data_IF_780955565704
#
_entry.id   IF_780955565704
#
_cell.length_a   1.000
_cell.length_b   1.000
_cell.length_c   1.000
_cell.angle_alpha   90.00
_cell.angle_beta   90.00
_cell.angle_gamma   90.00
#
_symmetry.space_group_name_H-M   'P 1'
#
loop_
_entity.id
_entity.type
_entity.pdbx_description
1 polymer ?
#
# COMPACT_ATOMS: atom_id res chain seq x y z
N UNK A 1 -0.86 -29.76 -20.07
CA UNK A 1 -0.05 -29.02 -20.15
C UNK A 1 0.17 -27.42 -20.73
N UNK A 2 -0.89 -26.92 -20.95
CA UNK A 2 -1.02 -25.30 -21.21
C UNK A 2 -2.20 -24.58 -20.56
N UNK A 3 -2.29 -25.13 -19.08
CA UNK A 3 -3.06 -23.97 -18.35
C UNK A 3 -1.87 -23.03 -17.01
N UNK A 4 -0.76 -23.70 -17.19
CA UNK A 4 0.26 -23.35 -15.90
C UNK A 4 0.63 -22.03 -16.37
N UNK A 5 0.39 -21.54 -17.21
CA UNK A 5 1.24 -19.93 -17.67
C UNK A 5 0.31 -19.11 -18.20
N UNK A 6 -0.83 -19.29 -18.47
CA UNK A 6 -1.84 -17.93 -18.45
C UNK A 6 -2.08 -16.86 -17.71
N UNK A 7 -2.73 -17.78 -15.86
CA UNK A 7 -2.84 -16.73 -14.98
C UNK A 7 -1.60 -16.04 -14.76
N UNK A 8 -0.43 -16.61 -14.44
CA UNK A 8 1.05 -15.80 -14.07
C UNK A 8 1.01 -14.87 -15.07
N UNK A 9 1.31 -15.12 -16.12
CA UNK A 9 1.57 -13.99 -17.48
C UNK A 9 0.50 -13.21 -17.20
N UNK A 10 -0.73 -13.42 -17.32
CA UNK A 10 -1.66 -12.32 -17.17
C UNK A 10 -1.69 -11.30 -15.54
N UNK A 11 -1.07 -11.98 -14.66
CA UNK A 11 -0.80 -10.97 -13.30
C UNK A 11 0.40 -9.96 -13.53
N UNK A 12 1.18 -10.86 -14.14
CA UNK A 12 2.33 -10.14 -14.78
C UNK A 12 2.05 -8.79 -15.46
N UNK A 13 1.30 -9.15 -16.60
CA UNK A 13 0.67 -8.05 -17.65
C UNK A 13 0.34 -6.84 -16.94
N UNK A 14 -1.12 -7.28 -15.66
CA UNK A 14 -1.44 -6.19 -14.82
C UNK A 14 -0.78 -5.69 -14.20
N UNK A 15 0.29 -5.97 -13.34
CA UNK A 15 1.33 -5.48 -12.41
C UNK A 15 1.99 -4.45 -13.18
N UNK A 16 2.35 -4.97 -14.15
CA UNK A 16 3.41 -3.81 -15.45
C UNK A 16 2.71 -2.65 -15.65
N UNK A 17 1.20 -2.61 -16.00
CA UNK A 17 0.06 -1.65 -16.79
C UNK A 17 -0.25 -1.14 -15.41
N UNK A 18 -0.52 -1.60 -14.25
CA UNK A 18 -0.88 -0.63 -13.02
C UNK A 18 -0.18 0.21 -12.95
N UNK A 19 1.40 -0.22 -12.20
CA UNK A 19 2.68 0.33 -12.12
C UNK A 19 2.63 1.20 -12.96
N UNK A 20 3.02 1.01 -14.33
CA UNK A 20 3.04 2.16 -15.62
C UNK A 20 2.19 2.95 -15.53
N UNK A 21 0.75 2.92 -15.01
CA UNK A 21 -0.07 3.83 -14.92
C UNK A 21 0.11 4.68 -13.80
N UNK A 22 0.75 4.19 -12.82
CA UNK A 22 0.67 5.21 -11.51
C UNK A 22 2.18 5.77 -11.36
N UNK A 23 2.76 5.41 -12.39
CA UNK A 23 4.37 6.20 -12.33
C UNK A 23 4.03 7.34 -13.10
N UNK A 24 3.28 7.59 -14.54
CA UNK A 24 2.92 8.52 -15.27
C UNK A 24 1.96 9.31 -14.56
N UNK A 25 0.89 8.60 -13.72
CA UNK A 25 0.24 9.68 -13.09
C UNK A 25 0.96 10.87 -12.08
N UNK A 26 2.00 10.04 -11.03
CA UNK A 26 2.91 10.68 -10.26
C UNK A 26 3.67 11.41 -10.74
N UNK A 27 4.52 11.64 -12.25
CA UNK A 27 4.95 11.98 -12.67
C UNK A 27 4.58 13.40 -13.19
N UNK A 28 3.23 12.95 -13.73
CA UNK A 28 2.47 13.93 -14.29
C UNK A 28 2.01 15.42 -13.15
N UNK A 29 1.54 15.20 -11.77
CA UNK A 29 1.47 15.55 -10.78
C UNK A 29 2.60 16.42 -10.48
N UNK A 30 3.95 15.62 -10.68
CA UNK A 30 5.19 15.93 -9.85
C UNK A 30 5.76 17.59 -10.64
N UNK A 31 4.80 17.54 -11.87
CA UNK A 31 5.26 19.11 -12.22
C UNK A 31 4.77 20.44 -11.79
N UNK A 32 3.91 19.88 -10.93
CA UNK A 32 2.83 20.75 -10.21
C UNK A 32 3.15 21.04 -8.80
N UNK A 33 3.73 21.82 -8.13
CA UNK A 33 4.09 22.23 -6.55
C UNK A 33 3.48 22.15 -6.08
N UNK A 34 1.94 22.32 -5.82
CA UNK A 34 0.85 22.30 -5.19
C UNK A 34 0.35 20.79 -5.25
N UNK A 35 0.60 19.37 -5.81
CA UNK A 35 0.32 18.62 -6.34
C UNK A 35 0.28 18.05 -4.55
N UNK A 36 -1.10 17.65 -4.20
CA UNK A 36 -1.54 16.63 -2.93
C UNK A 36 -2.12 15.45 -3.46
N UNK A 37 -1.62 14.81 -2.60
CA UNK A 37 -2.38 12.83 -2.50
C UNK A 37 -3.28 12.95 -0.93
N UNK A 38 -4.46 12.60 -0.70
CA UNK A 38 -5.15 12.30 0.44
C UNK A 38 -5.32 10.50 0.16
N UNK A 39 -4.98 9.88 1.32
CA UNK A 39 -5.45 8.38 1.09
C UNK A 39 -6.11 8.35 2.22
N UNK A 40 -7.31 7.51 2.66
CA UNK A 40 -8.34 6.75 3.91
C UNK A 40 -8.32 5.52 3.41
N UNK A 41 -7.20 4.47 4.40
CA UNK A 41 -7.59 3.45 3.91
C UNK A 41 -7.16 2.28 5.27
N UNK A 42 -7.99 1.15 4.95
CA UNK A 42 -8.31 0.46 5.94
C UNK A 42 -6.78 -1.06 5.67
N UNK A 43 -6.61 -0.75 4.67
CA UNK A 43 -5.14 -2.17 4.32
C UNK A 43 -4.32 -1.00 4.34
N UNK A 44 -3.22 -2.01 4.43
CA UNK A 44 -1.35 -0.85 4.30
C UNK A 44 -1.61 -0.09 2.77
N UNK A 45 -1.23 0.91 2.52
CA UNK A 45 -0.84 1.24 0.87
C UNK A 45 0.48 0.80 0.61
N UNK A 46 0.18 0.37 -0.68
CA UNK A 46 1.24 -0.21 -1.57
C UNK A 46 2.21 0.38 -1.33
N UNK A 47 2.41 1.62 -1.87
CA UNK A 47 3.78 2.59 -1.46
C UNK A 47 4.71 2.29 -0.62
N UNK A 48 3.98 2.09 0.31
CA UNK A 48 5.24 1.95 1.65
C UNK A 48 6.00 0.15 1.33
N UNK A 49 5.20 -0.86 1.23
CA UNK A 49 5.75 -1.86 1.36
C UNK A 49 6.12 -2.56 -0.53
N UNK A 50 6.22 -1.54 -1.43
CA UNK A 50 6.87 -1.98 -2.55
C UNK A 50 9.08 -1.87 -2.29
N UNK A 51 9.47 -1.34 -1.32
CA UNK A 51 10.85 -1.51 -1.33
C UNK A 51 10.82 -2.49 -0.54
N UNK A 52 10.21 -3.65 -0.12
CA UNK A 52 10.80 -4.38 0.60
C UNK A 52 10.48 -5.88 0.03
N UNK A 53 11.68 -6.37 -0.72
CA UNK A 53 12.21 -7.09 -1.51
C UNK A 53 10.87 -8.55 -1.24
N UNK A 54 10.45 -9.43 -0.32
CA UNK A 54 9.84 -9.93 0.01
C UNK A 54 8.27 -9.17 0.46
N UNK A 55 8.37 -8.62 1.14
CA UNK A 55 7.04 -8.11 1.55
C UNK A 55 6.00 -7.50 0.19
N UNK A 56 6.91 -7.06 -0.53
CA UNK A 56 6.00 -6.43 -1.87
C UNK A 56 5.10 -7.36 -3.06
N UNK A 57 5.93 -8.76 -2.93
CA UNK A 57 5.75 -9.84 -3.48
C UNK A 57 4.28 -10.77 -2.67
N UNK A 58 3.82 -9.90 -1.91
CA UNK A 58 2.92 -11.14 -1.03
C UNK A 58 1.38 -10.99 -1.67
N UNK A 59 1.15 -9.33 -1.73
CA UNK A 59 0.11 -9.17 -2.62
C UNK A 59 -0.14 -10.07 -3.90
N UNK A 60 0.67 -9.65 -4.46
CA UNK A 60 0.71 -10.43 -6.49
C UNK A 60 0.72 -11.96 -5.52
N UNK A 61 1.49 -12.62 -4.93
CA UNK A 61 1.27 -14.02 -4.84
C UNK A 61 0.03 -14.28 -4.09
N UNK A 62 -0.53 -13.64 -3.56
CA UNK A 62 -2.11 -14.09 -2.76
C UNK A 62 -2.90 -14.33 -4.10
N UNK A 63 -2.53 -13.13 -4.76
CA UNK A 63 -3.45 -12.72 -6.27
C UNK A 63 -3.13 -14.77 -6.85
N UNK A 64 -2.20 -14.64 -6.91
CA UNK A 64 -2.07 -15.72 -8.05
C UNK A 64 -2.72 -17.15 -7.20
N UNK A 65 -2.24 -17.09 -5.63
CA UNK A 65 -3.28 -18.66 -5.42
C UNK A 65 -4.35 -18.15 -5.15
N UNK A 66 -5.21 -17.22 -5.52
CA UNK A 66 -6.60 -17.51 -5.24
C UNK A 66 -7.11 -17.51 -6.94
N UNK A 67 -6.41 -17.12 -7.97
CA UNK A 67 -6.54 -17.21 -9.56
C UNK A 67 -6.28 -18.49 -9.84
N UNK A 68 -5.50 -19.12 -9.67
CA UNK A 68 -4.71 -20.37 -10.11
C UNK A 68 -5.23 -21.60 -9.58
N UNK A 69 -5.26 -22.69 -10.03
CA UNK A 69 -5.61 -23.92 -9.68
C UNK A 69 -4.19 -24.32 -8.76
N UNK A 70 -5.22 -25.32 -7.50
CA UNK A 70 -4.64 -25.65 -6.56
C UNK A 70 -3.08 -26.55 -7.55
N UNK A 71 -3.58 -27.15 -7.80
CA UNK A 71 -2.45 -28.39 -8.24
C UNK A 71 -1.04 -27.96 -8.92
N UNK A 72 -1.50 -26.04 -10.03
CA UNK A 72 -0.60 -25.76 -10.12
C UNK A 72 0.12 -24.72 -9.15
N UNK A 73 -0.02 -24.81 -8.30
CA UNK A 73 0.80 -23.76 -7.36
C UNK A 73 1.95 -23.99 -7.20
N UNK A 74 2.84 -22.76 -6.93
CA UNK A 74 4.19 -22.56 -6.86
C UNK A 74 4.95 -22.43 -5.54
N UNK A 75 5.82 -22.75 -4.91
CA UNK A 75 5.96 -22.20 -3.76
C UNK A 75 6.29 -20.63 -3.55
N UNK A 76 6.21 -19.87 -2.48
CA UNK A 76 6.79 -18.62 -2.39
C UNK A 76 8.22 -18.36 -2.73
N UNK A 77 8.86 -19.32 -2.72
CA UNK A 77 10.20 -19.14 -3.11
C UNK A 77 10.63 -18.84 -4.26
N UNK A 78 9.81 -20.26 -5.52
CA UNK A 78 9.55 -20.13 -6.79
C UNK A 78 9.24 -18.93 -8.02
N UNK A 79 7.80 -18.37 -7.04
CA UNK A 79 7.99 -16.80 -7.24
C UNK A 79 8.34 -15.98 -7.95
N UNK A 80 8.60 -15.58 -8.73
CA UNK A 80 9.55 -14.28 -9.43
C UNK A 80 8.39 -13.73 -9.99
N UNK A 81 8.69 -12.25 -9.72
CA UNK A 81 8.67 -10.83 -10.49
C UNK A 81 9.72 -10.76 -11.22
N UNK A 82 9.44 -9.87 -12.25
CA UNK A 82 10.66 -9.74 -13.24
C UNK A 82 11.02 -8.33 -12.97
N UNK A 83 12.07 -7.91 -13.24
CA UNK A 83 13.39 -6.81 -12.75
C UNK A 83 12.64 -6.14 -13.49
N UNK A 84 12.09 -6.08 -14.55
CA UNK A 84 11.13 -4.85 -14.79
C UNK A 84 9.92 -4.22 -14.16
N UNK A 85 9.40 -5.62 -13.76
CA UNK A 85 8.07 -4.48 -12.41
C UNK A 85 8.54 -4.61 -11.18
N UNK A 86 10.12 -4.82 -10.75
CA UNK A 86 10.70 -4.19 -9.96
C UNK A 86 11.01 -2.93 -9.79
N UNK A 87 12.04 -2.75 -10.81
CA UNK A 87 11.86 -1.58 -11.24
C UNK A 87 11.09 -0.38 -11.34
N UNK A 88 9.83 -0.90 -11.97
CA UNK A 88 8.80 0.58 -11.98
C UNK A 88 8.28 0.59 -11.14
N UNK A 89 8.01 -0.18 -9.49
CA UNK A 89 7.68 -0.48 -8.85
C UNK A 89 8.96 0.79 -7.19
N UNK A 90 9.73 0.72 -8.12
CA UNK A 90 11.19 1.38 -7.04
C UNK A 90 10.66 2.62 -7.74
N UNK A 91 10.45 2.98 -8.95
CA UNK A 91 10.24 4.42 -9.74
C UNK A 91 9.16 4.85 -9.23
N UNK A 92 7.95 4.30 -9.62
CA UNK A 92 6.28 4.27 -8.39
C UNK A 92 6.57 4.94 -7.55
N UNK A 93 7.80 3.90 -6.28
CA UNK A 93 8.02 5.04 -4.96
C UNK A 93 8.67 5.88 -5.13
N UNK A 94 9.60 6.37 -6.10
CA UNK A 94 10.63 7.17 -6.25
C UNK A 94 9.60 8.65 -6.53
N UNK A 95 8.38 8.63 -7.30
CA UNK A 95 7.81 9.64 -7.90
C UNK A 95 7.05 9.72 -6.70
N UNK A 96 6.53 8.98 -6.19
CA UNK A 96 5.15 8.95 -5.04
C UNK A 96 5.52 10.22 -3.97
N UNK A 97 6.91 9.17 -3.50
CA UNK A 97 7.73 10.28 -2.39
C UNK A 97 7.72 11.60 -2.80
N UNK A 98 7.82 12.15 -3.72
CA UNK A 98 7.96 13.69 -4.06
C UNK A 98 6.92 14.36 -3.67
N UNK A 99 5.63 13.89 -3.72
CA UNK A 99 4.12 14.61 -3.97
C UNK A 99 4.06 14.35 -2.32
N UNK A 100 3.10 15.96 -1.82
CA UNK A 100 2.76 16.04 -0.43
C UNK A 100 1.28 15.22 0.09
N UNK A 101 1.39 14.37 1.22
CA UNK A 101 0.48 13.30 1.33
C UNK A 101 -0.41 13.37 2.77
N UNK A 102 -1.29 13.33 2.53
CA UNK A 102 -2.00 13.03 4.42
C UNK A 102 -2.67 11.64 3.88
N UNK A 103 -2.31 10.71 5.16
CA UNK A 103 -2.88 9.12 5.38
C UNK A 103 -3.87 9.26 6.16
N UNK A 104 -4.76 8.70 6.73
CA UNK A 104 -6.04 8.41 7.48
C UNK A 104 -6.15 7.02 7.30
N UNK A 105 -5.30 6.51 8.30
CA UNK A 105 -5.08 5.14 8.69
C UNK A 105 -5.99 4.54 9.74
N UNK A 106 -6.97 3.38 9.33
CA UNK A 106 -7.69 2.74 10.41
C UNK A 106 -6.78 2.42 11.39
N UNK A 107 -7.05 1.97 12.82
CA UNK A 107 -6.51 1.17 13.26
C UNK A 107 -5.65 0.14 13.49
N UNK A 108 -6.49 -0.78 12.50
CA UNK A 108 -5.76 -1.57 12.39
C UNK A 108 -5.28 -2.11 10.67
N UNK A 109 -4.69 -1.44 9.75
CA UNK A 109 -4.27 -1.31 8.71
C UNK A 109 -3.38 -2.15 8.29
N UNK A 110 -2.56 -2.27 9.13
CA UNK A 110 -1.54 -3.87 8.60
C UNK A 110 -1.98 -4.55 9.16
N UNK A 111 -2.82 -5.60 9.90
CA UNK A 111 -3.74 -6.70 9.81
C UNK A 111 -3.87 -7.59 8.75
N UNK A 112 -4.36 -7.31 8.01
CA UNK A 112 -4.43 -7.90 6.64
C UNK A 112 -3.30 -8.50 5.93
N UNK A 113 -2.24 -7.62 6.08
CA UNK A 113 -0.94 -8.58 5.47
C UNK A 113 -0.73 -9.46 6.11
N UNK A 114 -0.71 -9.61 7.47
CA UNK A 114 -0.35 -10.35 8.31
C UNK A 114 -1.20 -11.52 8.10
N UNK A 115 -2.30 -11.19 8.80
CA UNK A 115 -2.95 -12.71 7.69
C UNK A 115 -2.86 -13.23 6.53
N UNK A 116 -2.43 -12.52 5.62
CA UNK A 116 -2.32 -13.13 4.32
C UNK A 116 -1.33 -13.88 4.57
N UNK A 117 -0.02 -13.64 5.23
CA UNK A 117 1.05 -14.04 5.42
C UNK A 117 0.37 -15.94 6.28
N UNK A 118 -0.10 -15.47 7.36
CA UNK A 118 -0.29 -16.77 8.19
C UNK A 118 -1.49 -17.33 7.26
N UNK A 119 -1.83 -16.86 6.60
CA UNK A 119 -2.64 -17.78 6.01
C UNK A 119 -1.76 -18.56 4.65
N UNK A 120 -1.13 -17.97 4.08
CA UNK A 120 -0.21 -18.59 3.20
C UNK A 120 0.81 -20.10 3.99
N UNK A 121 1.37 -19.28 4.91
CA UNK A 121 2.33 -20.30 6.02
C UNK A 121 1.34 -21.37 6.61
N UNK A 122 0.05 -21.46 6.77
CA UNK A 122 -0.53 -22.53 6.74
C UNK A 122 -0.81 -23.63 5.96
N UNK A 123 -0.62 -23.04 4.80
CA UNK A 123 -0.82 -23.71 2.93
C UNK A 123 0.38 -24.47 2.75
N UNK A 124 1.67 -24.03 3.74
CA UNK A 124 2.87 -24.55 3.32
C UNK A 124 3.20 -24.38 1.88
N UNK A 125 3.11 -22.86 1.64
CA UNK A 125 3.07 -22.05 0.62
C UNK A 125 4.47 -21.39 0.98
N UNK A 126 4.42 -20.72 2.03
CA UNK A 126 5.91 -19.97 2.83
C UNK A 126 6.42 -20.39 4.00
N UNK A 127 8.29 -20.78 3.78
CA UNK A 127 8.77 -21.32 5.01
C UNK A 127 8.68 -20.78 6.35
N UNK A 128 8.87 -21.51 7.18
CA UNK A 128 9.99 -20.52 8.67
C UNK A 128 10.12 -19.47 8.35
N UNK A 129 11.85 -19.97 7.28
CA UNK A 129 12.62 -19.20 7.15
C UNK A 129 12.09 -17.47 6.52
N UNK A 130 11.71 -17.76 5.65
CA UNK A 130 10.56 -17.06 4.95
C UNK A 130 9.67 -15.94 5.68
N UNK A 131 9.05 -16.64 6.56
CA UNK A 131 7.80 -15.89 7.55
C UNK A 131 8.87 -15.14 8.47
N UNK A 132 9.94 -15.43 9.49
CA UNK A 132 11.14 -14.56 9.64
C UNK A 132 11.94 -13.06 8.83
N UNK A 133 11.88 -13.64 7.42
CA UNK A 133 12.63 -12.86 6.50
C UNK A 133 11.10 -11.64 6.33
N UNK A 134 9.76 -12.13 6.33
CA UNK A 134 8.57 -10.75 6.11
C UNK A 134 8.37 -10.52 7.17
N UNK A 135 8.34 -10.84 8.13
CA UNK A 135 8.30 -10.12 9.87
C UNK A 135 9.49 -9.23 9.80
N UNK A 136 10.65 -9.31 9.85
CA UNK A 136 11.92 -8.35 9.95
C UNK A 136 11.58 -7.27 8.86
N UNK A 137 11.41 -7.57 7.44
CA UNK A 137 10.91 -6.63 6.42
C UNK A 137 9.56 -5.51 7.04
N UNK A 138 8.83 -6.17 8.06
CA UNK A 138 7.62 -5.35 8.15
C UNK A 138 7.66 -4.97 9.21
N UNK A 139 8.44 -5.65 10.02
CA UNK A 139 8.95 -4.11 11.10
C UNK A 139 9.81 -3.06 11.10
N UNK A 140 10.80 -3.43 10.09
CA UNK A 140 11.68 -2.53 9.18
C UNK A 140 10.32 -1.05 8.43
N UNK A 141 9.58 -1.47 8.10
CA UNK A 141 8.98 -1.08 7.16
C UNK A 141 7.57 -0.14 8.63
N UNK A 142 7.37 -0.39 9.49
CA UNK A 142 6.93 0.29 10.81
C UNK A 142 7.56 0.97 11.55
N UNK A 143 8.55 1.06 11.44
CA UNK A 143 9.90 1.89 11.68
C UNK A 143 10.07 2.78 11.29
N UNK A 144 10.34 3.04 9.74
CA UNK A 144 10.23 3.83 8.54
C UNK A 144 9.15 4.69 8.37
N UNK A 145 7.70 4.15 8.46
CA UNK A 145 6.63 4.73 8.69
C UNK A 145 6.54 5.73 10.14
N UNK A 146 6.83 5.45 11.25
CA UNK A 146 6.63 5.93 12.66
C UNK A 146 8.01 7.02 12.03
N UNK A 147 9.06 6.86 11.48
CA UNK A 147 10.53 7.72 12.05
C UNK A 147 9.46 9.03 11.06
N UNK A 148 9.26 8.79 9.88
CA UNK A 148 8.66 9.74 8.70
C UNK A 148 7.57 10.33 9.28
N UNK A 149 6.51 9.70 10.03
CA UNK A 149 5.47 9.90 10.83
C UNK A 149 6.04 11.35 11.92
N UNK A 150 6.44 10.92 13.01
CA UNK A 150 7.19 11.86 13.75
C UNK A 150 7.97 12.84 12.69
N UNK A 151 8.27 13.04 12.23
CA UNK A 151 9.37 14.27 11.64
C UNK A 151 8.56 15.10 10.74
N UNK A 152 7.06 14.27 10.13
CA UNK A 152 6.33 15.13 9.11
C UNK A 152 7.05 15.53 7.78
N UNK A 153 8.00 14.62 7.20
CA UNK A 153 9.21 14.68 5.97
C UNK A 153 8.34 13.32 5.53
N UNK A 154 7.73 13.11 4.48
CA UNK A 154 8.29 11.78 3.28
C UNK A 154 9.32 11.63 2.67
N UNK A 155 9.53 12.85 1.91
CA UNK A 155 10.78 13.04 1.31
C UNK A 155 11.76 14.19 1.73
N UNK A 156 12.91 14.58 1.43
CA UNK A 156 13.44 15.38 1.66
C UNK A 156 12.86 17.08 0.96
N UNK A 157 11.89 17.10 -0.07
CA UNK A 157 10.85 17.76 -0.64
C UNK A 157 9.31 17.45 -0.21
N UNK A 158 8.96 16.51 0.15
CA UNK A 158 7.48 16.65 0.25
C UNK A 158 7.28 16.41 2.36
N UNK A 159 6.01 16.47 2.63
CA UNK A 159 5.71 16.01 3.70
C UNK A 159 4.52 15.09 3.96
N UNK A 160 4.44 14.53 4.93
CA UNK A 160 3.81 13.33 5.28
C UNK A 160 2.51 13.94 6.39
N UNK A 161 1.70 13.72 6.57
CA UNK A 161 0.47 13.55 7.31
C UNK A 161 0.09 12.70 7.74
N UNK A 162 -0.09 11.62 8.65
CA UNK A 162 -0.55 10.44 9.10
C UNK A 162 -1.69 10.77 10.55
N UNK A 163 -2.90 10.52 10.21
CA UNK A 163 -4.09 10.79 11.02
C UNK A 163 -4.46 8.97 11.40
N UNK A 164 -4.92 8.64 12.39
CA UNK A 164 -5.27 7.54 13.27
C UNK A 164 -6.80 7.74 12.78
N UNK A 165 -7.69 7.05 12.47
CA UNK A 165 -9.64 6.83 12.21
C UNK A 165 -10.01 6.54 13.72
N UNK A 166 -10.76 7.41 14.40
CA UNK A 166 -11.53 6.85 15.22
C UNK A 166 -13.38 6.36 14.52
N UNK A 167 -13.03 5.87 13.48
CA UNK A 167 -13.99 5.08 13.11
C UNK A 167 -13.42 4.30 11.83
N UNK A 168 -14.31 3.43 11.71
CA UNK A 168 -13.55 2.24 10.93
C UNK A 168 -13.52 2.48 9.65
N UNK A 169 -13.02 2.58 8.85
CA UNK A 169 -12.61 2.42 6.95
C UNK A 169 -12.60 0.96 6.41
N UNK A 170 -14.02 1.29 5.48
CA UNK A 170 -14.45 0.01 4.74
C UNK A 170 -13.56 -0.34 3.51
N UNK A 171 -12.79 0.72 2.57
CA UNK A 171 -11.95 0.54 1.90
C UNK A 171 -10.78 1.55 1.44
N UNK A 172 -10.09 1.58 0.68
CA UNK A 172 -8.91 2.07 0.23
C UNK A 172 -9.53 3.44 -0.64
N UNK A 173 -9.46 4.77 -0.40
CA UNK A 173 -9.76 5.55 -1.01
C UNK A 173 -8.38 6.63 -1.14
N UNK A 174 -8.36 7.35 -3.04
CA UNK A 174 -7.22 7.81 -2.84
C UNK A 174 -7.53 9.02 -3.54
N UNK A 175 -7.38 10.02 -3.66
CA UNK A 175 -7.80 11.40 -3.91
C UNK A 175 -6.33 12.30 -4.65
N UNK A 176 -6.18 12.63 -5.56
CA UNK A 176 -4.74 13.28 -6.11
C UNK A 176 -5.11 14.58 -6.99
N UNK A 177 -4.54 15.91 -6.49
CA UNK A 177 -5.13 16.71 -7.10
C UNK A 177 -3.74 17.85 -7.12
N UNK A 178 -4.00 18.58 -8.55
CA UNK A 178 -2.98 19.49 -9.00
C UNK A 178 -3.47 20.32 -10.01
N UNK A 179 -3.70 21.85 -9.57
CA UNK A 179 -3.73 23.01 -10.27
C UNK A 179 -5.13 22.74 -10.62
N UNK A 180 -6.43 22.42 -11.38
CA UNK A 180 -7.45 22.40 -11.37
C UNK A 180 -7.97 21.04 -12.07
N UNK A 181 -7.07 20.19 -12.25
CA UNK A 181 -7.29 18.54 -12.67
C UNK A 181 -7.57 18.01 -10.96
N UNK A 182 -7.97 16.79 -11.17
CA UNK A 182 -8.23 15.68 -10.22
C UNK A 182 -8.21 14.30 -10.77
N UNK A 183 -8.03 13.53 -10.10
CA UNK A 183 -7.92 12.24 -9.76
C UNK A 183 -8.67 11.63 -8.92
N UNK A 184 -9.43 10.28 -8.92
CA UNK A 184 -10.21 9.79 -7.82
C UNK A 184 -9.76 8.45 -7.98
N UNK A 185 -9.25 7.39 -7.04
CA UNK A 185 -8.31 6.13 -7.39
C UNK A 185 -9.21 5.30 -6.47
N UNK A 186 -9.96 4.28 -6.85
CA UNK A 186 -10.76 3.40 -5.50
C UNK A 186 -9.99 2.35 -5.86
N UNK A 187 -9.71 1.42 -4.80
CA UNK A 187 -9.64 0.28 -4.54
C UNK A 187 -10.62 -0.82 -4.44
N UNK A 188 -10.81 -2.18 -5.76
CA UNK A 188 -11.71 -2.73 -5.66
C UNK A 188 -11.75 -4.22 -5.26
N UNK A 189 -10.32 -4.63 -4.86
CA UNK A 189 -10.06 -5.72 -4.63
C UNK A 189 -8.19 -6.33 -4.43
N UNK A 190 -7.87 -7.19 -4.21
CA UNK A 190 -6.37 -7.14 -4.35
C UNK A 190 -5.53 -6.10 -4.75
N UNK A 191 -4.99 -6.09 -5.77
CA UNK A 191 -4.14 -4.80 -6.28
C UNK A 191 -5.04 -4.14 -7.20
N UNK A 192 -6.28 -4.76 -7.48
CA UNK A 192 -7.46 -4.07 -9.15
C UNK A 192 -7.96 -2.80 -7.96
N UNK A 193 -8.00 -1.85 -9.35
CA UNK A 193 -8.51 -0.24 -8.84
C UNK A 193 -8.90 0.32 -10.41
N UNK A 194 -9.75 1.23 -9.61
CA UNK A 194 -10.34 2.03 -10.80
C UNK A 194 -10.16 3.72 -10.45
N UNK A 195 -9.84 4.09 -11.42
CA UNK A 195 -9.64 5.95 -11.61
C UNK A 195 -10.65 6.51 -12.66
N UNK A 196 -11.21 7.67 -11.86
CA UNK A 196 -11.91 8.46 -12.17
C UNK A 196 -11.32 10.26 -12.32
N UNK A 197 -11.79 10.90 -13.38
CA UNK A 197 -11.40 12.18 -13.37
C UNK A 197 -12.91 13.12 -13.35
N UNK A 198 -13.82 12.26 -13.11
CA UNK A 198 -15.04 12.81 -13.71
C UNK A 198 -15.19 14.08 -12.23
N UNK A 199 -16.06 15.19 -12.36
CA UNK A 199 -16.01 16.24 -11.20
C UNK A 199 -16.77 15.84 -10.32
N UNK A 200 -18.12 15.29 -10.63
CA UNK A 200 -18.75 14.84 -9.78
C UNK A 200 -18.37 13.72 -8.37
N UNK A 201 -17.73 13.05 -9.38
CA UNK A 201 -17.45 11.72 -8.64
C UNK A 201 -16.46 12.32 -7.81
N UNK A 202 -15.31 12.74 -7.93
CA UNK A 202 -13.89 13.29 -7.59
C UNK A 202 -14.71 14.29 -6.03
N UNK A 203 -15.60 15.08 -6.29
CA UNK A 203 -16.11 15.86 -5.50
C UNK A 203 -16.43 15.15 -4.15
N UNK A 204 -17.39 14.16 -4.03
CA UNK A 204 -18.23 13.50 -3.11
C UNK A 204 -17.31 12.44 -2.71
N UNK A 205 -16.29 12.04 -3.28
CA UNK A 205 -15.06 11.12 -2.61
C UNK A 205 -13.89 12.42 -1.86
N UNK A 206 -13.53 13.17 -2.50
CA UNK A 206 -12.59 14.27 -1.61
C UNK A 206 -13.94 14.92 -0.15
N UNK A 207 -14.69 14.96 -0.35
CA UNK A 207 -15.69 15.09 0.85
C UNK A 207 -15.98 13.96 1.88
N UNK A 208 -16.05 13.01 1.27
CA UNK A 208 -15.74 11.75 2.18
C UNK A 208 -14.57 11.44 2.69
N UNK A 209 -13.70 11.68 2.13
CA UNK A 209 -12.00 11.81 2.93
C UNK A 209 -12.11 12.71 3.87
N UNK A 210 -11.94 13.89 3.08
CA UNK A 210 -12.21 14.98 4.45
C UNK A 210 -13.37 14.80 5.28
N UNK A 211 -13.94 13.98 5.61
CA UNK A 211 -14.93 13.78 6.72
C UNK A 211 -14.27 13.06 7.52
N UNK A 212 -13.69 11.13 7.44
CA UNK A 212 -12.97 10.79 7.87
C UNK A 212 -11.63 11.17 8.91
N UNK A 213 -11.06 12.22 7.79
CA UNK A 213 -9.89 13.08 8.31
C UNK A 213 -10.21 14.06 9.59
N UNK A 214 -11.93 14.72 9.65
CA UNK A 214 -11.95 15.27 10.60
C UNK A 214 -12.58 14.65 11.87
N UNK A 215 -12.68 13.08 11.69
CA UNK A 215 -12.85 12.17 12.68
C UNK A 215 -11.36 11.34 13.51
N UNK A 216 -10.58 11.90 12.94
CA UNK A 216 -8.90 11.52 13.21
C UNK A 216 -8.14 11.91 14.15
N UNK A 217 -7.31 11.58 14.74
CA UNK A 217 -6.51 12.25 15.38
C UNK A 217 -4.82 11.98 14.37
N UNK A 218 -4.79 13.35 14.14
CA UNK A 218 -3.20 13.44 13.40
C UNK A 218 -2.02 13.07 14.38
N UNK A 219 -1.35 12.19 14.06
CA UNK A 219 -0.55 11.87 15.07
C UNK A 219 1.03 12.53 14.34
N UNK A 220 1.46 12.99 13.24
CA UNK A 220 2.41 13.62 12.80
C UNK A 220 3.16 15.00 13.66
N UNK A 221 3.85 14.85 13.82
CA UNK A 221 4.34 15.98 14.89
C UNK A 221 4.18 16.38 15.99
N UNK A 222 2.86 15.87 16.46
CA UNK A 222 2.01 16.05 17.68
C UNK A 222 1.62 14.46 18.10
N UNK A 223 0.85 15.00 19.03
CA UNK A 223 0.46 13.20 19.73
C UNK A 223 1.46 12.18 20.29
N UNK A 224 2.58 12.36 20.69
CA UNK A 224 3.98 11.40 20.51
C UNK A 224 3.26 10.22 21.38
N UNK A 225 2.69 10.08 22.10
CA UNK A 225 2.10 9.03 22.92
C UNK A 225 1.36 7.86 22.36
N UNK A 226 0.11 9.31 21.33
CA UNK A 226 -0.46 8.23 20.56
C UNK A 226 0.39 7.73 19.27
N UNK A 227 0.90 8.29 18.82
CA UNK A 227 1.79 7.98 17.95
C UNK A 227 2.65 6.56 18.47
N UNK A 228 3.06 6.54 19.33
CA UNK A 228 4.03 5.33 19.80
C UNK A 228 3.78 4.05 19.97
N UNK A 229 2.12 4.68 20.56
CA UNK A 229 1.13 3.41 21.23
C UNK A 229 0.42 2.90 19.66
N UNK A 230 0.27 4.07 18.78
CA UNK A 230 -0.32 3.09 17.75
C UNK A 230 0.68 2.24 17.24
N UNK A 231 2.16 2.58 16.75
CA UNK A 231 3.19 1.78 16.05
C UNK A 231 3.45 0.67 16.88
N UNK A 232 3.81 0.93 18.51
CA UNK A 232 4.12 -0.02 18.94
C UNK A 232 2.91 -1.36 18.91
N UNK A 233 1.75 -0.75 19.04
CA UNK A 233 0.67 -1.76 18.55
C UNK A 233 0.81 -2.76 17.75
N UNK A 234 0.87 -2.23 16.18
CA UNK A 234 1.29 -3.03 15.20
C UNK A 234 2.35 -4.10 15.13
N UNK A 235 3.67 -3.36 15.99
CA UNK A 235 4.80 -4.49 16.26
C UNK A 235 4.38 -5.52 16.49
N UNK A 236 3.62 -5.38 18.12
CA UNK A 236 2.99 -6.29 19.00
C UNK A 236 2.26 -7.39 18.52
N UNK A 237 1.27 -6.90 17.11
CA UNK A 237 0.27 -8.25 16.68
C UNK A 237 1.69 -8.74 15.44
N UNK A 238 2.50 -7.49 14.69
CA UNK A 238 3.25 -8.68 13.85
C UNK A 238 4.35 -9.90 14.68
N UNK A 239 4.70 -9.07 15.41
CA UNK A 239 5.75 -10.30 16.22
C UNK A 239 4.91 -10.81 16.78
N UNK A 240 3.46 -11.36 17.31
CA UNK A 240 2.71 -12.37 18.32
C UNK A 240 2.11 -13.39 17.05
N UNK A 241 2.18 -12.78 15.61
CA UNK A 241 1.44 -13.97 14.42
C UNK A 241 2.37 -14.38 13.66
N UNK A 242 3.51 -13.73 12.96
CA UNK A 242 4.75 -13.95 12.36
C UNK A 242 5.40 -14.13 13.37
#
# INVERSE_FOLDING_TARGET
>A
MLIKDTSLKHLMENLKQTLNGHVELCKLANRHPEAKMSIATNTMPYQFFLNYRNLARIPSYKWLYQTQPVENMMSFSDYKVSDEIISLAHEFVKEYNTIDSDFIFDPNTFNSIVEDIVFLYKLNLITNEEVNLLKEEFLNLIDDLEIKTASGKFSPTSKISVYISNISIDTTYTFLEWDNNQVTHFRIYGLCSINTEDPTICKVHKTWINSLKRYSTLITRSADLVRIEYFNKQREFIMQKL
#
